data_IF_468031100499
#
_entry.id   IF_468031100499
#
_cell.length_a   1.000
_cell.length_b   1.000
_cell.length_c   1.000
_cell.angle_alpha   90.00
_cell.angle_beta   90.00
_cell.angle_gamma   90.00
#
_symmetry.space_group_name_H-M   'P 1'
#
loop_
_entity.id
_entity.type
_entity.pdbx_description
1 polymer ?
#
# COMPACT_ATOMS: atom_id res chain seq x y z
N UNK A 1 5.82 -17.55 8.57
CA UNK A 1 5.39 -16.16 9.03
C UNK A 1 5.84 -16.32 6.80
N UNK A 2 4.96 -15.22 6.70
CA UNK A 2 5.13 -14.82 4.95
C UNK A 2 5.59 -13.69 4.47
N UNK A 3 6.39 -13.76 3.70
CA UNK A 3 7.28 -12.27 3.38
C UNK A 3 7.10 -12.54 1.80
N UNK A 4 6.48 -11.33 1.34
CA UNK A 4 6.06 -11.04 -0.02
C UNK A 4 7.01 -10.23 -0.50
N UNK A 5 7.50 -10.75 -1.97
CA UNK A 5 8.31 -10.13 -2.34
C UNK A 5 7.87 -8.87 -2.90
N UNK A 6 8.97 -7.55 -3.15
CA UNK A 6 8.00 -6.21 -3.38
C UNK A 6 9.37 -5.39 -4.13
N UNK A 7 8.92 -4.47 -5.03
CA UNK A 7 10.21 -4.01 -5.89
C UNK A 7 10.55 -2.55 -5.59
N UNK A 8 9.14 -2.08 -4.95
CA UNK A 8 9.20 -0.50 -4.09
C UNK A 8 8.50 -0.73 -2.73
N UNK A 9 9.02 0.28 -2.05
CA UNK A 9 8.70 0.51 -0.84
C UNK A 9 8.35 2.12 -0.25
N UNK A 10 7.49 2.07 0.07
CA UNK A 10 6.98 3.59 1.18
C UNK A 10 6.53 3.31 2.65
N UNK A 11 6.82 4.53 2.83
CA UNK A 11 6.88 4.47 4.56
C UNK A 11 5.76 5.53 5.20
N UNK A 12 4.52 5.63 5.24
CA UNK A 12 3.98 6.67 5.38
C UNK A 12 3.06 6.13 7.08
N UNK A 13 4.08 5.94 8.28
CA UNK A 13 3.71 5.70 9.41
C UNK A 13 3.55 7.29 10.07
N UNK A 14 2.78 7.36 10.51
CA UNK A 14 2.27 8.70 11.57
C UNK A 14 1.37 9.58 10.54
N UNK A 15 1.18 8.74 9.66
CA UNK A 15 0.58 10.12 8.80
C UNK A 15 -0.87 9.34 8.35
N UNK A 16 -2.04 10.34 8.10
CA UNK A 16 -3.39 9.83 8.79
C UNK A 16 -4.10 9.70 7.32
N UNK A 17 -5.00 8.72 7.05
CA UNK A 17 -6.28 8.98 5.62
C UNK A 17 -6.37 10.40 5.59
N UNK A 18 -6.51 11.26 4.08
CA UNK A 18 -5.86 10.01 2.97
C UNK A 18 -4.58 10.29 2.48
N UNK A 19 -3.79 10.58 3.39
CA UNK A 19 -2.45 10.72 3.16
C UNK A 19 -1.74 9.63 2.55
N UNK A 20 -1.57 8.69 2.82
CA UNK A 20 -0.98 7.68 2.29
C UNK A 20 -1.27 7.20 1.17
N UNK A 21 -3.01 7.07 1.24
CA UNK A 21 -3.64 6.77 -0.15
C UNK A 21 -2.81 7.87 -1.48
N UNK A 22 -2.58 9.02 -1.17
CA UNK A 22 -2.28 10.04 -1.99
C UNK A 22 -1.06 9.77 -2.37
N UNK A 23 0.13 9.44 -1.52
CA UNK A 23 1.15 8.77 -1.45
C UNK A 23 1.61 7.51 -2.58
N UNK A 24 0.56 6.46 -2.22
CA UNK A 24 0.50 5.34 -3.21
C UNK A 24 0.11 5.67 -4.74
N UNK A 25 -0.69 6.38 -4.97
CA UNK A 25 -0.95 7.23 -6.31
C UNK A 25 0.00 7.97 -6.85
N UNK A 26 1.07 8.86 -5.97
CA UNK A 26 1.98 9.41 -6.48
C UNK A 26 3.24 8.65 -6.88
N UNK A 27 3.57 7.40 -5.99
CA UNK A 27 4.37 6.34 -6.33
C UNK A 27 3.83 5.83 -7.77
N UNK A 28 2.91 5.32 -7.98
CA UNK A 28 2.61 4.77 -8.96
C UNK A 28 3.27 5.40 -10.44
N UNK A 29 2.42 6.90 -10.12
CA UNK A 29 3.08 7.48 -11.23
C UNK A 29 4.42 7.19 -11.45
N UNK A 30 5.55 6.93 -10.85
CA UNK A 30 6.78 7.25 -10.91
C UNK A 30 7.51 5.37 -10.81
N UNK A 31 6.72 4.57 -10.63
CA UNK A 31 7.39 2.88 -10.99
C UNK A 31 6.91 2.37 -12.46
N UNK A 32 6.81 1.04 -13.04
CA UNK A 32 6.71 0.68 -14.23
C UNK A 32 5.64 -0.12 -13.92
N UNK A 33 4.88 -0.58 -14.46
CA UNK A 33 3.92 -1.64 -14.54
C UNK A 33 3.70 -2.60 -14.01
N UNK A 34 2.87 -3.48 -13.42
CA UNK A 34 3.23 -4.82 -13.00
C UNK A 34 4.13 -4.33 -11.90
N UNK A 35 5.13 -3.45 -11.04
CA UNK A 35 5.47 -3.58 -10.10
C UNK A 35 4.67 -3.93 -8.82
N UNK A 36 5.32 -4.31 -7.23
CA UNK A 36 5.03 -4.32 -6.60
C UNK A 36 5.17 -3.69 -5.45
N UNK A 37 4.72 -2.52 -4.46
CA UNK A 37 4.67 -1.81 -3.83
C UNK A 37 4.17 -2.34 -2.14
N UNK A 38 4.89 -1.93 -1.20
CA UNK A 38 4.73 -2.59 0.25
C UNK A 38 4.65 -1.11 0.61
N UNK A 39 3.49 -0.90 1.36
CA UNK A 39 2.93 0.17 2.29
C UNK A 39 3.42 -0.44 3.38
N UNK A 40 3.76 0.30 4.13
CA UNK A 40 3.96 1.09 5.76
C UNK A 40 3.06 1.65 6.47
N UNK A 41 2.12 1.79 7.19
CA UNK A 41 1.35 2.60 7.85
C UNK A 41 1.02 2.13 9.11
N UNK A 42 0.76 3.08 9.76
CA UNK A 42 0.35 3.29 11.20
C UNK A 42 -1.58 3.02 11.28
N UNK A 43 -1.99 3.95 10.02
CA UNK A 43 -3.62 3.78 10.49
C UNK A 43 -4.10 2.87 10.27
N UNK A 44 -5.27 2.40 11.24
CA UNK A 44 -5.77 1.02 11.19
C UNK A 44 -6.94 1.08 9.58
N UNK A 45 -7.20 2.00 9.12
CA UNK A 45 -7.44 2.07 8.13
C UNK A 45 -7.33 1.95 6.70
N UNK A 46 -6.35 1.69 6.74
CA UNK A 46 -5.35 1.66 5.40
C UNK A 46 -5.28 0.35 4.31
N UNK A 47 -5.73 -0.86 5.26
CA UNK A 47 -6.26 -1.91 4.41
C UNK A 47 -7.45 -1.50 3.58
N UNK A 48 -8.62 -1.19 4.37
CA UNK A 48 -9.82 -0.82 3.63
C UNK A 48 -9.81 -0.05 2.36
N UNK A 49 -8.87 1.30 2.83
CA UNK A 49 -8.72 2.37 1.55
C UNK A 49 -8.01 1.99 0.70
N UNK A 50 -6.94 1.13 0.75
CA UNK A 50 -6.21 0.85 -0.02
C UNK A 50 -6.71 -0.05 -1.38
N UNK A 51 -7.64 -0.91 -0.25
CA UNK A 51 -8.51 -2.47 -1.09
C UNK A 51 -9.54 -1.17 -2.08
N UNK A 52 -10.16 -0.32 -1.44
CA UNK A 52 -10.85 0.48 -2.34
C UNK A 52 -10.51 1.00 -3.45
N UNK A 53 -9.22 2.00 -3.30
CA UNK A 53 -8.78 2.27 -4.22
C UNK A 53 -8.19 1.42 -5.32
N UNK A 54 -7.49 0.53 -5.27
CA UNK A 54 -6.99 0.07 -6.08
C UNK A 54 -8.35 -0.80 -7.11
N UNK A 55 -9.03 -0.67 -6.23
CA UNK A 55 -10.88 -1.45 -6.92
C UNK A 55 -11.15 -0.10 -8.06
N UNK A 56 -11.28 0.98 -7.71
CA UNK A 56 -11.35 2.01 -8.53
C UNK A 56 -10.25 2.46 -9.51
N UNK A 57 -9.03 2.12 -9.44
CA UNK A 57 -8.48 2.72 -10.01
C UNK A 57 -7.69 1.97 -11.17
N UNK A 58 -8.03 0.19 -10.76
CA UNK A 58 -7.82 -1.23 -11.68
C UNK A 58 -6.39 -1.38 -11.36
N UNK A 59 -5.95 -1.16 -10.04
CA UNK A 59 -4.74 -1.65 -9.63
C UNK A 59 -5.28 -3.13 -8.86
N UNK A 60 -4.51 -3.43 -8.17
CA UNK A 60 -4.43 -5.18 -7.79
C UNK A 60 -3.97 -5.04 -6.13
N UNK A 61 -4.92 -5.39 -5.43
CA UNK A 61 -4.77 -5.56 -4.06
C UNK A 61 -4.02 -6.46 -4.04
N UNK A 62 -3.16 -7.24 -3.39
CA UNK A 62 -2.38 -8.47 -3.39
C UNK A 62 -2.35 -8.93 -1.73
N UNK A 63 -1.97 -8.09 -0.76
CA UNK A 63 -2.41 -8.81 0.33
C UNK A 63 -1.95 -8.22 1.19
N UNK A 64 -1.98 -8.15 2.80
CA UNK A 64 -1.82 -7.53 3.44
C UNK A 64 -1.27 -8.42 4.66
N UNK A 65 -0.66 -7.70 6.14
CA UNK A 65 -0.42 -7.98 7.24
C UNK A 65 -0.29 -7.15 8.24
N UNK A 66 -0.69 -7.14 9.55
CA UNK A 66 -0.59 -6.76 10.51
C UNK A 66 0.20 -6.88 11.35
N UNK A 67 1.03 -6.06 11.80
CA UNK A 67 2.35 -6.08 12.87
C UNK A 67 2.51 -5.21 13.61
N UNK A 68 1.25 -4.62 14.20
CA UNK A 68 1.46 -3.84 15.54
C UNK A 68 2.55 -2.87 16.17
N UNK A 69 2.77 -2.07 15.85
CA UNK A 69 2.09 -0.71 15.91
C UNK A 69 1.76 -0.62 14.11
N UNK A 70 2.10 -1.55 13.30
CA UNK A 70 2.49 -1.06 11.62
C UNK A 70 1.46 -2.02 11.21
N UNK A 71 0.64 -1.12 10.14
CA UNK A 71 0.23 -2.04 8.99
C UNK A 71 0.51 -1.96 7.34
N UNK A 72 0.80 -3.32 7.13
CA UNK A 72 1.29 -3.69 5.82
C UNK A 72 0.72 -4.13 5.02
N UNK A 73 0.82 -3.41 3.63
CA UNK A 73 -0.19 -3.37 2.86
C UNK A 73 0.95 -3.80 1.15
N UNK A 74 0.38 -4.81 0.34
CA UNK A 74 0.97 -5.02 -0.91
C UNK A 74 0.25 -4.91 -1.89
N UNK A 75 0.64 -3.95 -3.06
CA UNK A 75 -0.23 -4.02 -4.42
C UNK A 75 0.26 -3.91 -5.37
N UNK A 76 0.23 -3.88 -6.16
CA UNK A 76 0.62 -3.73 -7.57
C UNK A 76 0.15 -2.75 -9.01
N UNK A 77 1.23 -2.05 -8.70
CA UNK A 77 0.27 -0.85 -10.24
C UNK A 77 -0.23 -1.94 -11.59
#
# INVERSE_FOLDING_TARGET
MMIMKHDYEIDTFGLSCPVPIMKVAEEFKNIPEGSVLKVVASDEGIVEDLRSYCKKTNHEFLSYEISLPEYIVYVRK
#
